data_IF_012565026522
#
_entry.id   IF_012565026522
#
_cell.length_a   1.000
_cell.length_b   1.000
_cell.length_c   1.000
_cell.angle_alpha   90.00
_cell.angle_beta   90.00
_cell.angle_gamma   90.00
#
_symmetry.space_group_name_H-M   'P 1'
#
loop_
_entity.id
_entity.type
_entity.pdbx_description
1 polymer ?
#
# COMPACT_ATOMS: atom_id res chain seq x y z
N UNK A 1 13.78 -4.72 -4.24
CA UNK A 1 13.32 -3.31 -4.12
C UNK A 1 14.10 -3.49 -3.08
N UNK A 2 15.03 -4.05 -2.33
CA UNK A 2 15.69 -3.82 -0.86
C UNK A 2 17.22 -2.49 -1.60
N UNK A 3 17.53 -3.05 -2.93
CA UNK A 3 18.50 -2.11 -3.89
C UNK A 3 18.03 -0.68 -3.53
N UNK A 4 16.95 -0.61 -4.35
CA UNK A 4 16.53 1.31 -4.54
C UNK A 4 16.36 1.68 -3.37
N UNK A 5 15.74 0.75 -2.09
CA UNK A 5 15.14 1.59 -0.33
C UNK A 5 16.49 1.63 0.34
N UNK A 6 17.98 1.07 -0.13
CA UNK A 6 19.00 1.42 0.58
C UNK A 6 20.28 2.71 -0.16
N UNK A 7 19.58 2.54 -1.66
CA UNK A 7 20.26 3.59 -2.22
C UNK A 7 19.23 5.12 -1.76
N UNK A 8 18.32 5.00 -1.74
CA UNK A 8 17.42 5.93 -1.09
C UNK A 8 17.43 6.29 -0.07
N UNK A 9 18.04 5.43 0.84
CA UNK A 9 18.33 6.04 2.77
C UNK A 9 19.86 6.68 2.42
N UNK A 10 20.88 5.83 1.74
CA UNK A 10 22.38 6.58 1.48
C UNK A 10 21.95 7.98 0.86
N UNK A 11 21.31 8.05 -0.10
CA UNK A 11 21.18 9.52 -0.45
C UNK A 11 20.71 10.59 0.39
N UNK A 12 20.07 10.13 1.73
CA UNK A 12 19.64 10.77 3.03
C UNK A 12 18.20 11.32 2.74
N UNK A 13 17.30 10.37 2.49
CA UNK A 13 15.84 9.93 2.51
C UNK A 13 15.31 9.25 3.62
N UNK A 14 14.58 10.38 4.46
CA UNK A 14 14.32 9.40 6.39
C UNK A 14 13.29 8.70 6.13
N UNK A 15 12.24 8.12 5.39
CA UNK A 15 11.25 7.18 4.85
C UNK A 15 11.22 6.52 3.95
N UNK A 16 10.80 5.99 3.35
CA UNK A 16 9.89 4.77 3.02
C UNK A 16 8.45 4.00 2.77
N UNK A 17 7.63 4.11 2.17
CA UNK A 17 6.73 3.16 1.35
C UNK A 17 6.86 2.07 1.26
N UNK A 18 6.93 1.14 1.58
CA UNK A 18 7.11 -0.28 0.41
C UNK A 18 6.25 -0.81 -0.75
N UNK A 19 6.55 -0.87 -1.65
CA UNK A 19 5.74 -1.46 -2.77
C UNK A 19 4.87 -2.65 -2.13
N UNK A 20 3.27 -2.18 -2.18
CA UNK A 20 2.54 -2.64 -2.05
C UNK A 20 2.38 -4.02 -1.86
N UNK A 21 1.84 -4.99 -0.47
CA UNK A 21 2.02 -6.53 -0.62
C UNK A 21 0.68 -6.76 -0.87
N UNK A 22 0.73 -8.56 -1.62
CA UNK A 22 -1.23 -8.72 -0.82
C UNK A 22 -0.45 -9.99 -0.36
N UNK A 23 -1.94 -10.92 0.01
CA UNK A 23 -1.75 -11.76 0.67
C UNK A 23 -1.63 -13.40 0.14
N UNK A 24 -1.04 -14.28 -0.06
CA UNK A 24 -1.40 -15.44 -0.65
C UNK A 24 -2.28 -15.13 -1.55
N UNK A 25 -2.30 -15.87 -2.66
CA UNK A 25 -3.35 -15.99 -3.61
C UNK A 25 -2.64 -15.87 -4.80
N UNK A 26 -3.79 -15.87 -6.19
CA UNK A 26 -3.04 -16.13 -7.79
C UNK A 26 -1.99 -15.11 -7.63
N UNK A 27 -1.08 -16.02 -8.52
CA UNK A 27 0.33 -14.53 -8.74
C UNK A 27 0.21 -13.47 -10.29
N UNK A 28 0.65 -12.46 -9.31
CA UNK A 28 0.41 -11.80 -9.24
C UNK A 28 1.27 -11.16 -10.50
N UNK A 29 0.26 -10.91 -11.94
CA UNK A 29 1.62 -11.01 -13.39
C UNK A 29 1.78 -9.54 -13.74
N UNK A 30 2.58 -8.61 -13.20
CA UNK A 30 2.80 -7.32 -13.72
C UNK A 30 2.77 -7.34 -15.67
N UNK A 31 2.40 -6.27 -15.86
CA UNK A 31 2.73 -5.79 -17.31
C UNK A 31 4.23 -5.59 -17.76
N UNK A 32 4.71 -6.17 -19.01
CA UNK A 32 6.08 -6.34 -19.95
C UNK A 32 5.63 -5.41 -20.75
N UNK A 33 6.75 -3.91 -20.44
CA UNK A 33 6.61 -2.97 -21.08
C UNK A 33 6.90 -1.77 -20.21
N UNK A 34 6.53 -0.43 -20.87
CA UNK A 34 6.57 0.51 -20.39
C UNK A 34 5.36 0.81 -19.07
N UNK A 35 5.54 1.04 -17.61
CA UNK A 35 4.47 1.05 -16.82
C UNK A 35 4.42 2.35 -16.75
N UNK A 36 5.18 3.11 -16.77
CA UNK A 36 5.18 4.38 -17.14
C UNK A 36 5.34 5.63 -17.96
N UNK A 37 3.92 6.45 -18.69
CA UNK A 37 3.47 7.13 -19.80
C UNK A 37 3.09 8.72 -19.57
N UNK A 38 3.67 9.28 -20.51
CA UNK A 38 3.71 10.78 -20.61
C UNK A 38 2.34 10.96 -20.88
N UNK A 39 1.69 12.10 -20.91
CA UNK A 39 0.32 12.60 -21.30
C UNK A 39 0.37 13.68 -22.33
N UNK A 40 0.96 13.96 -23.29
CA UNK A 40 1.13 15.14 -24.23
C UNK A 40 -0.05 15.71 -24.85
N UNK A 41 -0.31 17.37 -24.50
CA UNK A 41 -1.37 18.08 -25.56
C UNK A 41 -0.64 17.90 -26.88
N UNK A 42 -1.90 18.54 -27.69
CA UNK A 42 -1.57 18.81 -29.34
C UNK A 42 -0.28 19.91 -29.43
N UNK A 43 -0.25 20.48 -28.01
CA UNK A 43 0.54 21.71 -28.83
C UNK A 43 2.22 20.80 -27.92
N UNK A 44 2.41 19.80 -27.90
CA UNK A 44 3.23 19.08 -27.26
C UNK A 44 4.10 19.07 -25.98
N UNK A 45 2.92 20.09 -24.70
CA UNK A 45 2.83 20.34 -24.06
C UNK A 45 3.10 19.12 -22.82
N UNK A 46 3.37 18.90 -21.83
CA UNK A 46 3.13 17.42 -20.84
C UNK A 46 2.03 18.32 -20.10
N UNK A 47 0.89 17.25 -20.32
CA UNK A 47 -0.26 17.55 -19.52
C UNK A 47 -0.05 16.68 -18.32
N UNK A 48 0.25 15.73 -18.25
CA UNK A 48 0.31 14.67 -17.16
C UNK A 48 0.78 13.70 -17.21
N UNK A 49 1.17 12.61 -16.27
CA UNK A 49 1.55 11.85 -16.42
C UNK A 49 0.85 10.39 -15.83
N UNK A 50 1.25 8.70 -16.65
CA UNK A 50 0.24 7.79 -15.76
C UNK A 50 0.89 6.87 -15.68
N UNK A 51 0.42 5.70 -14.70
CA UNK A 51 1.28 4.60 -14.62
C UNK A 51 0.18 3.27 -14.89
N UNK A 52 0.59 1.95 -14.65
CA UNK A 52 0.15 0.99 -14.61
C UNK A 52 0.28 0.08 -13.62
N UNK A 53 1.31 0.88 -12.75
CA UNK A 53 1.51 -0.43 -11.61
C UNK A 53 0.98 -1.17 -10.92
N UNK A 54 1.04 -2.13 -11.19
CA UNK A 54 0.20 -3.50 -10.02
C UNK A 54 0.88 -3.15 -8.56
N UNK A 55 0.17 -4.27 -7.87
CA UNK A 55 1.13 -4.71 -6.15
C UNK A 55 2.65 -5.18 -6.41
N UNK A 56 2.97 -5.61 -5.56
CA UNK A 56 4.13 -6.56 -6.09
C UNK A 56 3.85 -8.09 -6.13
N UNK A 57 4.72 -8.44 -7.76
CA UNK A 57 4.98 -9.74 -8.25
C UNK A 57 5.60 -10.73 -7.29
N UNK A 58 6.33 -10.32 -6.33
CA UNK A 58 7.23 -11.43 -5.67
C UNK A 58 6.55 -11.59 -4.70
N UNK A 59 6.92 -13.34 -4.24
CA UNK A 59 6.46 -13.85 -3.02
C UNK A 59 6.70 -13.06 -1.67
N UNK A 60 5.57 -13.08 -0.88
CA UNK A 60 5.83 -12.45 0.12
C UNK A 60 6.68 -12.28 1.60
N UNK A 61 7.19 -13.98 1.44
CA UNK A 61 8.70 -13.93 2.22
C UNK A 61 9.50 -13.13 1.63
N UNK A 62 9.65 -13.03 0.60
CA UNK A 62 11.08 -12.34 -0.27
C UNK A 62 10.93 -10.70 0.28
N UNK A 63 10.04 -10.17 -0.10
CA UNK A 63 9.02 -8.78 0.92
C UNK A 63 9.63 -8.50 2.10
N UNK A 64 9.09 -9.47 3.12
CA UNK A 64 9.36 -9.43 4.42
C UNK A 64 10.91 -9.55 4.93
N UNK A 65 11.52 -10.62 4.06
CA UNK A 65 12.95 -11.04 4.73
C UNK A 65 13.83 -9.40 4.29
N UNK A 66 13.55 -8.80 3.12
CA UNK A 66 13.70 -7.53 2.69
C UNK A 66 13.78 -6.64 3.01
N UNK A 67 12.60 -6.30 4.13
CA UNK A 67 12.18 -5.24 5.01
C UNK A 67 12.86 -5.31 6.08
N UNK A 68 12.85 -6.58 6.86
CA UNK A 68 13.67 -6.37 8.24
C UNK A 68 14.92 -6.46 7.82
N UNK A 69 15.59 -7.10 6.98
CA UNK A 69 17.22 -6.48 6.58
C UNK A 69 17.65 -5.01 6.53
N UNK A 70 16.42 -4.11 5.79
CA UNK A 70 16.19 -2.89 5.43
C UNK A 70 16.46 -2.20 6.65
N UNK A 71 15.34 -2.63 7.67
CA UNK A 71 15.31 -2.01 9.37
C UNK A 71 16.36 -2.55 10.15
N UNK A 72 17.23 -3.60 10.30
CA UNK A 72 18.25 -3.67 10.51
C UNK A 72 19.37 -2.83 10.60
N UNK A 73 19.71 -2.60 9.25
CA UNK A 73 20.70 -1.61 8.58
C UNK A 73 20.50 -0.01 8.81
N UNK A 74 19.26 0.21 8.43
CA UNK A 74 18.65 1.99 8.83
C UNK A 74 17.80 1.26 9.78
N UNK A 75 18.15 1.06 10.68
CA UNK A 75 17.40 1.22 12.30
C UNK A 75 16.53 2.84 12.41
N UNK A 76 17.13 3.96 12.09
CA UNK A 76 16.72 5.45 12.10
C UNK A 76 15.79 5.78 10.90
N UNK A 77 15.63 4.84 10.01
CA UNK A 77 14.43 4.97 8.99
C UNK A 77 13.63 4.58 8.87
N UNK A 78 12.32 5.57 8.48
CA UNK A 78 10.97 4.95 8.61
C UNK A 78 10.93 3.89 7.40
N UNK A 79 10.17 2.75 7.97
CA UNK A 79 9.30 1.85 6.68
C UNK A 79 8.04 1.65 6.41
N UNK A 80 7.43 2.37 6.15
CA UNK A 80 6.26 2.19 6.08
C UNK A 80 5.53 0.86 5.06
N UNK A 81 5.05 -0.04 5.32
CA UNK A 81 4.86 -1.17 4.72
C UNK A 81 2.80 -1.40 3.97
N UNK A 82 3.35 -1.33 2.81
CA UNK A 82 1.75 -1.23 1.93
C UNK A 82 0.97 -1.93 2.09
N UNK A 83 -0.04 -2.38 2.14
CA UNK A 83 -0.97 -3.46 2.30
C UNK A 83 -2.24 -3.33 1.70
N UNK A 84 -2.35 -4.56 -0.12
CA UNK A 84 -3.55 -4.49 -0.27
C UNK A 84 -3.87 -6.12 -0.33
N UNK A 85 -5.02 -6.18 0.88
CA UNK A 85 -5.72 -7.60 1.29
C UNK A 85 -6.95 -7.58 0.66
N UNK A 86 -7.74 -9.39 0.75
CA UNK A 86 -9.27 -9.44 0.12
C UNK A 86 -9.86 -8.31 1.82
N UNK A 87 -11.23 -7.95 1.34
CA UNK A 87 -12.05 -7.78 2.65
C UNK A 87 -12.72 -8.67 3.34
N UNK A 88 -11.68 -9.19 3.87
CA UNK A 88 -12.16 -10.30 5.12
C UNK A 88 -10.89 -10.02 6.03
N UNK A 89 -11.59 -10.20 6.88
CA UNK A 89 -10.79 -10.12 8.35
C UNK A 89 -10.08 -11.39 8.58
N UNK A 90 -10.14 -12.17 8.27
CA UNK A 90 -8.90 -13.11 8.30
C UNK A 90 -7.71 -12.99 8.41
N UNK A 91 -8.02 -12.22 6.58
CA UNK A 91 -6.93 -12.21 5.67
C UNK A 91 -5.96 -11.40 6.39
N UNK A 92 -6.20 -10.12 6.86
CA UNK A 92 -5.81 -8.97 7.77
C UNK A 92 -4.84 -9.48 8.87
N UNK A 93 -6.04 -10.46 9.52
CA UNK A 93 -5.54 -11.16 10.79
C UNK A 93 -4.02 -12.17 10.87
N UNK A 94 -4.26 -12.86 9.45
CA UNK A 94 -2.97 -13.30 9.00
C UNK A 94 -1.59 -12.73 8.75
N UNK A 95 -2.05 -11.70 7.59
CA UNK A 95 -0.55 -10.51 7.56
C UNK A 95 -0.26 -9.96 8.36
N UNK A 96 -0.90 -8.76 9.26
CA UNK A 96 -0.50 -8.04 10.26
C UNK A 96 0.43 -8.80 11.31
N UNK A 97 0.36 -9.87 11.54
CA UNK A 97 1.90 -10.66 12.85
C UNK A 97 3.22 -10.25 12.07
N UNK A 98 3.13 -10.82 10.48
CA UNK A 98 3.84 -11.00 9.37
C UNK A 98 4.72 -9.77 9.77
N UNK A 99 4.20 -8.79 9.33
CA UNK A 99 4.43 -6.99 9.06
C UNK A 99 5.48 -6.79 10.55
N UNK A 100 4.58 -6.94 11.58
CA UNK A 100 4.98 -6.24 12.97
C UNK A 100 6.71 -7.34 13.23
N UNK A 101 6.53 -8.76 12.56
CA UNK A 101 8.17 -8.98 12.80
C UNK A 101 9.08 -8.83 12.10
N UNK A 102 8.93 -7.71 11.16
CA UNK A 102 9.65 -7.36 10.09
C UNK A 102 10.64 -6.02 10.69
N UNK A 103 9.86 -5.55 12.32
CA UNK A 103 10.32 -4.36 12.90
C UNK A 103 9.94 -3.16 11.86
N UNK A 104 8.78 -3.06 11.33
CA UNK A 104 8.19 -2.11 10.53
C UNK A 104 7.81 -0.74 11.28
N UNK A 105 7.87 0.40 10.74
CA UNK A 105 7.76 1.19 11.38
C UNK A 105 5.76 2.22 11.38
N UNK A 106 5.36 1.46 10.23
CA UNK A 106 3.61 1.65 10.15
C UNK A 106 3.11 0.56 9.15
N UNK A 107 1.77 0.13 8.99
CA UNK A 107 1.36 0.00 7.58
C UNK A 107 0.28 1.40 7.28
N UNK A 108 0.36 1.02 5.46
CA UNK A 108 0.15 1.71 4.65
C UNK A 108 -1.74 1.29 4.20
N UNK A 109 -2.33 0.99 4.71
CA UNK A 109 -3.74 0.16 3.63
C UNK A 109 -4.33 1.41 1.82
N UNK A 110 -3.67 0.02 1.36
CA UNK A 110 -4.02 0.51 -0.29
C UNK A 110 -5.61 0.49 -0.45
N UNK A 111 -6.44 1.64 0.13
CA UNK A 111 -7.45 1.87 -0.86
C UNK A 111 -8.01 2.76 -2.29
N UNK A 112 -6.71 2.59 -3.02
CA UNK A 112 -6.62 3.48 -4.44
C UNK A 112 -6.24 3.08 -5.39
N UNK A 113 -5.38 1.53 -5.56
CA UNK A 113 -5.19 1.06 -6.38
C UNK A 113 -6.57 0.77 -7.39
N UNK A 114 -6.88 1.23 -9.03
CA UNK A 114 -7.93 0.38 -9.25
C UNK A 114 -7.31 -0.52 -10.43
N UNK A 115 -6.26 -1.15 -10.64
CA UNK A 115 -5.45 -2.21 -11.53
C UNK A 115 -6.12 -3.71 -11.16
N UNK A 116 -6.79 -4.28 -11.64
CA UNK A 116 -6.74 -5.76 -11.40
C UNK A 116 -7.74 -5.96 -10.19
N UNK A 117 -7.44 -5.47 -9.05
CA UNK A 117 -7.49 -5.48 -7.78
C UNK A 117 -9.21 -5.15 -7.32
N UNK A 118 -9.66 -4.17 -7.62
CA UNK A 118 -11.12 -3.93 -7.10
C UNK A 118 -12.20 -5.37 -7.96
N UNK A 119 -11.96 -5.55 -9.05
CA UNK A 119 -12.55 -6.98 -9.29
C UNK A 119 -12.42 -8.26 -8.23
N UNK A 120 -11.57 -7.91 -7.11
CA UNK A 120 -11.67 -8.94 -6.45
C UNK A 120 -12.06 -8.36 -4.81
N UNK A 121 -12.78 -6.99 -4.77
CA UNK A 121 -13.00 -6.72 -3.86
C UNK A 121 -11.96 -5.65 -2.99
N UNK A 122 -11.15 -5.27 -3.25
CA UNK A 122 -9.86 -4.98 -2.75
C UNK A 122 -9.29 -3.31 -3.52
N UNK A 123 -8.41 -2.71 -2.61
CA UNK A 123 -7.90 -1.08 -3.62
C UNK A 123 -9.20 -0.54 -3.62
N UNK A 124 -9.07 -0.15 -4.61
CA UNK A 124 -10.41 1.27 -4.95
C UNK A 124 -11.70 1.03 -4.34
N UNK A 125 -12.10 -0.36 -4.89
CA UNK A 125 -13.05 -0.92 -4.34
C UNK A 125 -13.72 -1.19 -3.33
N UNK A 126 -12.65 -0.94 -2.13
CA UNK A 126 -12.71 -0.67 -1.04
C UNK A 126 -13.13 0.56 -0.53
N UNK A 127 -11.97 1.60 -1.38
CA UNK A 127 -11.85 2.98 -0.99
C UNK A 127 -12.90 3.66 -1.47
N UNK A 128 -13.64 3.17 -2.02
CA UNK A 128 -15.21 4.01 -2.78
C UNK A 128 -16.15 3.90 -1.88
N UNK A 129 -16.25 2.98 -0.72
CA UNK A 129 -17.33 2.40 0.19
C UNK A 129 -16.81 2.83 1.36
N UNK A 130 -17.53 4.01 1.94
CA UNK A 130 -17.07 4.25 3.52
C UNK A 130 -17.01 3.50 4.11
N UNK A 131 -17.75 2.93 4.70
CA UNK A 131 -18.34 1.66 5.19
C UNK A 131 -17.46 0.69 5.60
N UNK A 132 -16.70 0.06 3.77
CA UNK A 132 -15.40 -0.58 4.31
C UNK A 132 -14.28 -0.38 4.39
N UNK A 133 -13.85 0.94 3.93
CA UNK A 133 -12.46 1.90 4.89
C UNK A 133 -13.25 1.80 5.99
N UNK A 134 -13.95 2.16 6.84
CA UNK A 134 -14.36 2.11 8.73
C UNK A 134 -13.78 0.69 8.66
N UNK A 135 -14.71 -0.22 8.73
CA UNK A 135 -14.50 -1.24 8.80
C UNK A 135 -12.89 -2.81 9.07
N UNK A 136 -12.38 -1.96 8.03
CA UNK A 136 -11.22 -2.80 7.02
C UNK A 136 -9.97 -2.12 8.50
N UNK A 137 -10.10 -0.63 8.53
CA UNK A 137 -9.24 0.36 9.05
C UNK A 137 -9.31 -0.17 10.59
N UNK A 138 -10.41 -0.77 11.30
CA UNK A 138 -11.17 -1.40 12.95
C UNK A 138 -10.12 -2.38 12.86
N UNK A 139 -10.29 -3.31 12.10
CA UNK A 139 -9.58 -5.23 11.96
C UNK A 139 -8.21 -4.64 11.83
N UNK A 140 -7.89 -3.44 10.86
CA UNK A 140 -6.39 -3.70 11.67
C UNK A 140 -5.79 -2.71 12.77
N UNK A 141 -6.97 -1.80 13.13
CA UNK A 141 -6.43 -1.17 14.17
C UNK A 141 -6.44 -1.99 15.71
N UNK A 142 -7.36 -2.90 15.44
CA UNK A 142 -7.72 -4.24 16.72
C UNK A 142 -6.74 -5.14 16.29
N UNK A 143 -5.94 -5.45 15.56
CA UNK A 143 -4.86 -6.61 15.66
C UNK A 143 -3.56 -6.50 15.13
N UNK A 144 -3.35 -4.98 15.19
CA UNK A 144 -1.89 -4.47 14.85
C UNK A 144 -2.13 -2.98 15.66
N UNK A 145 -0.28 -3.36 16.60
CA UNK A 145 0.11 -2.19 17.38
C UNK A 145 0.51 -1.09 16.47
N UNK A 146 0.90 -1.36 15.23
CA UNK A 146 1.41 -0.43 14.13
C UNK A 146 1.00 0.91 14.36
N UNK A 147 1.17 2.46 13.76
CA UNK A 147 0.80 3.11 12.96
C UNK A 147 -0.03 2.78 11.84
N UNK A 148 -1.32 3.33 11.34
CA UNK A 148 -2.28 2.82 10.37
C UNK A 148 -2.55 4.24 9.71
N UNK A 149 -1.71 4.28 8.61
CA UNK A 149 -2.07 4.83 7.15
C UNK A 149 -3.33 4.82 6.48
N UNK A 150 -3.66 5.52 6.19
CA UNK A 150 -5.67 4.73 5.04
C UNK A 150 -5.15 5.91 3.69
N UNK A 151 -4.48 5.00 2.85
CA UNK A 151 -4.14 6.11 1.33
C UNK A 151 -5.68 5.95 0.86
N UNK A 152 -6.27 6.54 0.68
CA UNK A 152 -7.34 6.95 -0.27
C UNK A 152 -7.47 6.74 -1.82
N UNK A 153 -8.50 6.68 -2.59
CA UNK A 153 -8.67 6.67 -4.01
C UNK A 153 -9.10 8.18 -4.52
N UNK A 154 -8.00 9.03 -5.20
CA UNK A 154 -8.97 10.28 -5.61
C UNK A 154 -10.18 10.03 -6.39
N UNK A 155 -10.81 8.59 -6.50
CA UNK A 155 -11.99 8.69 -7.85
C UNK A 155 -13.15 8.54 -7.43
N UNK A 156 -13.47 9.41 -6.36
CA UNK A 156 -14.64 9.87 -5.59
C UNK A 156 -15.36 11.09 -5.69
N UNK A 157 -16.74 11.16 -5.34
CA UNK A 157 -16.88 11.84 -5.40
C UNK A 157 -17.20 12.79 -4.42
N UNK A 158 -16.98 12.67 -3.06
CA UNK A 158 -16.52 13.38 -1.98
C UNK A 158 -15.44 12.83 -1.49
N UNK A 159 -14.00 13.34 -1.28
CA UNK A 159 -13.09 12.46 -0.40
C UNK A 159 -13.27 12.35 1.14
N UNK A 160 -14.44 13.26 1.42
CA UNK A 160 -14.61 13.49 3.16
C UNK A 160 -14.87 12.30 3.65
N UNK A 161 -16.03 11.74 3.09
CA UNK A 161 -16.48 10.73 3.53
C UNK A 161 -15.84 9.56 3.67
N UNK A 162 -14.43 8.59 2.98
CA UNK A 162 -14.00 7.72 3.28
C UNK A 162 -12.76 8.35 4.20
N UNK A 163 -12.53 9.89 4.26
CA UNK A 163 -11.46 10.27 5.27
C UNK A 163 -12.14 10.09 6.70
N UNK A 164 -13.27 10.84 6.88
CA UNK A 164 -13.79 10.62 8.17
C UNK A 164 -14.44 8.76 8.08
N UNK A 165 -14.45 8.12 7.84
CA UNK A 165 -15.14 6.53 7.90
C UNK A 165 -13.00 6.11 8.45
N UNK A 166 -12.32 6.45 7.57
CA UNK A 166 -11.09 5.81 8.07
C UNK A 166 -10.76 6.20 9.67
N UNK A 167 -10.89 7.49 9.76
CA UNK A 167 -10.81 8.39 11.14
C UNK A 167 -11.51 7.47 12.17
N UNK A 168 -13.25 7.36 12.12
CA UNK A 168 -13.58 6.58 12.86
C UNK A 168 -13.29 5.27 13.23
N UNK A 169 -12.75 4.49 12.33
CA UNK A 169 -11.73 3.37 12.03
C UNK A 169 -10.81 3.13 12.63
N UNK A 170 -10.25 4.46 13.55
CA UNK A 170 -9.13 4.49 14.25
C UNK A 170 -8.04 4.94 13.63
N UNK A 171 -7.61 5.13 12.00
CA UNK A 171 -6.33 5.18 11.17
C UNK A 171 -5.90 6.44 12.29
N UNK A 172 -4.57 6.47 12.43
CA UNK A 172 -3.63 7.57 12.80
C UNK A 172 -2.94 8.36 11.73
N UNK A 173 -3.57 8.14 10.34
CA UNK A 173 -3.12 9.57 9.26
C UNK A 173 -4.26 8.97 8.14
#
# INVERSE_FOLDING_TARGET
KEYNVRRAFEAGWGGVVWKTLGSEGPPIVNVSGPRYGAIWGADRRLLGLNNIELITDRPLEINLREIKTIKRDFPDRAVVVSLMVPCEEAAWKAILPLIEETEADGVELNFGCPHGMAERGMGSAVGQVPEYVEMVTRWVKQNSRLPCIVKLTPNISDICQPAEAAKRGGADA
#
